data_IF_849377077301
#
_entry.id   IF_849377077301
#
_cell.length_a   1.000
_cell.length_b   1.000
_cell.length_c   1.000
_cell.angle_alpha   90.00
_cell.angle_beta   90.00
_cell.angle_gamma   90.00
#
_symmetry.space_group_name_H-M   'P 1'
#
loop_
_entity.id
_entity.type
_entity.pdbx_description
1 polymer ?
#
# COMPACT_ATOMS: atom_id res chain seq x y z
N UNK A 1 11.94 -0.79 6.30
CA UNK A 1 10.66 -0.82 7.92
C UNK A 1 11.74 -0.82 8.92
N UNK A 2 10.83 -0.14 9.71
CA UNK A 2 10.82 0.09 10.97
C UNK A 2 9.77 -0.97 11.95
N UNK A 3 10.44 -1.73 12.64
CA UNK A 3 9.76 -2.33 13.50
C UNK A 3 8.69 -1.70 14.38
N UNK A 4 9.54 -0.60 15.22
CA UNK A 4 8.76 -0.04 16.19
C UNK A 4 7.69 0.36 15.62
N UNK A 5 7.86 1.52 14.69
CA UNK A 5 6.73 2.15 13.79
C UNK A 5 5.44 1.35 13.31
N UNK A 6 5.72 0.15 13.12
CA UNK A 6 5.14 -0.83 12.41
C UNK A 6 4.16 -1.36 13.36
N UNK A 7 4.86 -1.55 14.84
CA UNK A 7 4.36 -2.37 16.04
C UNK A 7 3.11 -0.96 16.29
N UNK A 8 3.67 0.27 16.63
CA UNK A 8 2.78 1.38 17.07
C UNK A 8 1.75 1.69 16.17
N UNK A 9 1.85 1.56 15.14
CA UNK A 9 0.19 1.14 14.18
C UNK A 9 -0.47 0.42 14.12
N UNK A 10 -0.14 -0.97 14.50
CA UNK A 10 -0.46 -2.24 14.75
C UNK A 10 -1.79 -1.76 16.18
N UNK A 11 -0.97 -1.82 16.96
CA UNK A 11 -1.59 -0.75 18.20
C UNK A 11 -2.47 0.14 18.32
N UNK A 12 -2.49 1.17 17.37
CA UNK A 12 -3.61 1.86 17.11
C UNK A 12 -4.39 1.70 16.59
N UNK A 13 -4.34 1.02 15.46
CA UNK A 13 -5.21 0.24 14.71
C UNK A 13 -5.92 -1.03 15.42
N UNK A 14 -5.40 -1.47 16.15
CA UNK A 14 -6.38 -2.31 17.36
C UNK A 14 -6.91 -1.51 18.68
N UNK A 15 -6.21 -0.36 18.79
CA UNK A 15 -7.54 0.72 19.38
C UNK A 15 -8.56 1.14 18.89
N UNK A 16 -8.86 1.45 17.39
CA UNK A 16 -9.77 1.48 17.28
C UNK A 16 -10.85 0.39 16.96
N UNK A 17 -10.38 -0.83 17.40
CA UNK A 17 -11.26 -1.86 16.92
C UNK A 17 -11.26 -2.69 16.07
N UNK A 18 -10.06 -2.88 15.48
CA UNK A 18 -10.30 -3.67 13.90
C UNK A 18 -10.12 -5.11 14.42
N UNK A 19 -10.36 -6.20 13.70
CA UNK A 19 -11.19 -7.50 13.64
C UNK A 19 -9.77 -8.30 12.60
N UNK A 20 -9.49 -7.87 11.74
CA UNK A 20 -8.81 -8.12 10.36
C UNK A 20 -7.43 -7.54 10.17
N UNK A 21 -6.07 -7.29 10.39
CA UNK A 21 -4.75 -6.26 9.68
C UNK A 21 -4.74 -7.15 8.33
N UNK A 22 -4.01 -6.31 7.63
CA UNK A 22 -3.12 -6.73 6.25
C UNK A 22 -2.01 -5.36 6.53
N UNK A 23 -0.62 -6.10 6.25
CA UNK A 23 0.56 -5.16 6.13
C UNK A 23 1.02 -5.26 5.09
N UNK A 24 1.15 -4.23 4.92
CA UNK A 24 1.87 -3.70 3.61
C UNK A 24 3.62 -2.94 4.03
N UNK A 25 4.08 -3.92 4.59
CA UNK A 25 5.45 -3.42 5.30
C UNK A 25 6.66 -5.53 5.46
N UNK A 26 7.63 -4.87 5.53
CA UNK A 26 8.34 -6.35 5.45
C UNK A 26 8.85 -6.67 7.11
N UNK A 27 8.95 -5.87 7.74
CA UNK A 27 9.24 -6.49 9.51
C UNK A 27 7.76 -6.89 9.83
N UNK A 28 8.26 -7.80 11.06
CA UNK A 28 7.42 -8.41 11.83
C UNK A 28 6.62 -7.69 13.15
N UNK A 29 6.61 -6.60 13.12
CA UNK A 29 6.00 -5.76 14.38
C UNK A 29 4.61 -5.58 13.89
N UNK A 30 4.21 -5.84 13.03
CA UNK A 30 1.91 -6.00 12.67
C UNK A 30 1.97 -7.35 13.68
N UNK A 31 2.81 -8.60 12.77
CA UNK A 31 2.37 -10.08 13.14
C UNK A 31 2.92 -10.32 14.54
N UNK A 32 4.49 -9.52 15.34
CA UNK A 32 3.72 -9.96 16.45
C UNK A 32 2.84 -9.44 17.36
N UNK A 33 2.27 -7.97 16.95
CA UNK A 33 1.10 -7.21 17.65
C UNK A 33 -0.22 -8.22 17.54
N UNK A 34 -0.19 -8.66 16.38
CA UNK A 34 -1.21 -9.43 16.14
C UNK A 34 -1.40 -10.75 16.85
N UNK A 35 -0.33 -11.50 16.99
CA UNK A 35 -0.19 -12.76 17.89
C UNK A 35 -0.11 -12.41 19.08
N UNK A 36 -0.01 -11.09 19.54
CA UNK A 36 -0.31 -10.65 20.79
C UNK A 36 -1.68 -10.66 21.52
N UNK A 37 -2.36 -10.58 20.41
CA UNK A 37 -3.88 -9.83 20.87
C UNK A 37 -5.23 -10.30 20.14
N UNK A 38 -4.93 -11.86 20.01
CA UNK A 38 -5.41 -12.99 18.79
C UNK A 38 -6.64 -12.42 17.44
N UNK A 39 -5.72 -11.25 16.60
CA UNK A 39 -5.96 -10.66 15.55
C UNK A 39 -5.65 -11.13 14.32
N UNK A 40 -6.55 -11.85 13.52
CA UNK A 40 -6.18 -12.59 12.22
C UNK A 40 -5.25 -11.51 11.20
N UNK A 41 -4.24 -12.10 10.77
CA UNK A 41 -3.12 -11.02 9.21
C UNK A 41 -3.11 -11.78 8.28
N UNK A 42 -3.36 -10.65 7.36
CA UNK A 42 -2.54 -11.12 5.93
C UNK A 42 -0.95 -10.46 5.86
N UNK A 43 -0.28 -11.43 5.65
CA UNK A 43 0.83 -11.26 5.61
C UNK A 43 1.17 -10.24 4.24
N UNK A 44 2.82 -9.37 3.58
CA UNK A 44 3.00 -8.89 2.52
C UNK A 44 4.73 -9.46 2.48
N UNK A 45 5.11 -9.64 1.63
CA UNK A 45 6.54 -10.06 1.03
C UNK A 45 7.35 -10.92 1.78
N UNK A 46 7.19 -11.68 3.05
CA UNK A 46 7.67 -12.59 3.38
C UNK A 46 6.41 -13.04 4.31
N UNK A 47 6.52 -14.38 4.41
CA UNK A 47 5.61 -15.95 5.16
C UNK A 47 5.69 -15.19 6.83
N UNK A 48 4.50 -15.11 7.41
CA UNK A 48 4.78 -14.69 8.45
C UNK A 48 4.27 -16.28 9.56
N UNK A 49 3.61 -17.17 8.72
CA UNK A 49 3.34 -18.09 9.68
C UNK A 49 4.36 -18.39 10.89
N UNK A 50 5.45 -18.39 10.49
CA UNK A 50 6.60 -18.17 12.03
C UNK A 50 6.18 -17.70 13.19
N UNK A 51 5.61 -16.20 12.84
CA UNK A 51 5.85 -15.13 13.62
C UNK A 51 4.75 -15.48 14.52
N UNK A 52 2.95 -15.49 13.91
CA UNK A 52 1.99 -15.41 14.11
C UNK A 52 1.23 -16.61 13.98
N UNK A 53 1.55 -17.83 14.16
CA UNK A 53 0.90 -19.14 13.81
C UNK A 53 -0.55 -19.38 13.76
N UNK A 54 -0.98 -18.94 14.60
CA UNK A 54 -2.78 -18.85 15.10
C UNK A 54 -3.15 -17.34 14.24
N UNK A 55 -2.85 -16.79 13.91
CA UNK A 55 -3.35 -15.12 13.67
C UNK A 55 -3.13 -15.29 12.33
N UNK A 56 -1.58 -15.90 11.60
CA UNK A 56 -1.32 -15.29 10.17
C UNK A 56 -2.39 -16.16 8.98
N UNK A 57 -2.96 -15.74 8.22
CA UNK A 57 -4.12 -16.50 7.50
C UNK A 57 -3.36 -16.79 6.16
N UNK A 58 -2.31 -15.88 5.67
CA UNK A 58 -1.52 -16.24 4.30
C UNK A 58 -0.64 -14.89 4.54
N UNK A 59 0.33 -15.12 3.44
CA UNK A 59 0.90 -13.46 2.96
C UNK A 59 1.47 -13.92 1.06
N UNK A 60 0.50 -12.69 0.51
CA UNK A 60 1.06 -12.24 -0.96
C UNK A 60 2.56 -12.37 -0.66
N UNK A 61 3.42 -13.25 -1.00
CA UNK A 61 4.74 -13.03 -1.60
C UNK A 61 5.48 -12.91 -3.27
N UNK A 62 6.50 -12.36 -3.63
CA UNK A 62 7.15 -12.48 -4.09
C UNK A 62 8.22 -13.52 -4.36
N UNK A 63 7.61 -14.02 -5.56
CA UNK A 63 8.56 -15.63 -5.98
C UNK A 63 10.21 -14.85 -7.08
N UNK A 64 10.88 -14.27 -5.83
CA UNK A 64 12.30 -13.65 -6.78
C UNK A 64 12.70 -15.02 -7.71
N UNK A 65 12.55 -16.09 -6.84
CA UNK A 65 13.39 -17.37 -7.77
C UNK A 65 13.09 -17.22 -9.66
N UNK A 66 11.27 -16.99 -9.91
CA UNK A 66 11.20 -16.69 -11.48
C UNK A 66 12.20 -15.70 -12.11
N UNK A 67 12.48 -14.31 -11.82
CA UNK A 67 13.05 -13.43 -11.92
C UNK A 67 14.90 -13.72 -12.17
N UNK A 68 15.73 -14.35 -11.68
CA UNK A 68 16.31 -14.69 -11.22
C UNK A 68 16.92 -15.71 -12.35
N UNK A 69 16.13 -16.86 -11.74
CA UNK A 69 16.33 -17.78 -13.17
C UNK A 69 15.96 -17.30 -14.72
N UNK A 70 15.38 -16.55 -14.98
CA UNK A 70 15.54 -15.40 -16.09
C UNK A 70 16.72 -15.14 -16.30
N UNK A 71 16.97 -14.16 -15.42
CA UNK A 71 18.54 -13.50 -15.31
C UNK A 71 19.39 -13.85 -15.65
N UNK A 72 19.51 -15.16 -15.29
CA UNK A 72 20.85 -16.33 -15.43
C UNK A 72 20.35 -16.96 -16.91
N UNK A 73 19.25 -17.35 -17.13
CA UNK A 73 19.11 -17.64 -18.32
C UNK A 73 19.37 -17.16 -19.33
N UNK A 74 19.16 -15.71 -19.00
CA UNK A 74 19.40 -14.76 -20.69
C UNK A 74 21.24 -14.57 -20.18
N UNK A 75 21.56 -14.40 -19.12
CA UNK A 75 23.84 -14.63 -19.12
C UNK A 75 24.51 -16.00 -20.21
N UNK A 76 23.38 -17.13 -19.64
CA UNK A 76 24.27 -18.49 -19.97
C UNK A 76 23.94 -18.63 -21.82
N UNK A 77 22.92 -17.59 -21.92
CA UNK A 77 22.54 -17.74 -23.69
C UNK A 77 23.00 -16.79 -24.43
N UNK A 78 23.64 -15.69 -23.77
CA UNK A 78 24.01 -14.28 -24.62
C UNK A 78 23.33 -13.73 -25.05
N UNK A 79 22.12 -13.52 -24.47
CA UNK A 79 20.78 -12.74 -24.32
C UNK A 79 20.57 -11.65 -23.83
N UNK A 80 20.01 -10.57 -23.95
CA UNK A 80 20.13 -8.89 -23.38
C UNK A 80 19.22 -9.57 -21.96
N UNK A 81 19.10 -9.29 -20.59
CA UNK A 81 18.28 -9.09 -19.74
C UNK A 81 17.21 -8.07 -19.81
N UNK A 82 16.03 -8.33 -20.14
CA UNK A 82 14.45 -6.94 -20.39
C UNK A 82 15.05 -6.20 -19.53
N UNK A 83 15.12 -4.90 -19.51
CA UNK A 83 15.04 -3.85 -19.10
C UNK A 83 13.92 -3.04 -18.40
N UNK A 84 12.79 -3.91 -18.18
CA UNK A 84 11.55 -3.65 -17.73
C UNK A 84 10.90 -4.98 -17.71
N UNK A 85 11.72 -5.88 -16.70
CA UNK A 85 11.18 -7.17 -16.59
C UNK A 85 10.07 -7.00 -15.88
N UNK A 86 8.18 -7.69 -15.77
CA UNK A 86 7.44 -7.84 -15.07
C UNK A 86 6.78 -8.90 -15.00
N UNK A 87 6.30 -9.68 -13.71
CA UNK A 87 6.12 -11.14 -13.68
C UNK A 87 4.89 -11.06 -12.58
N UNK A 88 3.81 -11.53 -12.88
CA UNK A 88 2.62 -11.70 -12.28
C UNK A 88 1.94 -12.92 -11.54
N UNK A 89 0.94 -13.02 -11.35
CA UNK A 89 0.42 -14.44 -11.07
C UNK A 89 0.37 -15.42 -12.12
N UNK A 90 0.17 -15.31 -12.98
CA UNK A 90 0.59 -16.15 -14.32
C UNK A 90 2.35 -16.70 -14.43
N UNK A 91 2.89 -15.79 -14.24
CA UNK A 91 4.06 -16.24 -14.47
C UNK A 91 4.76 -16.72 -13.11
N UNK A 92 4.19 -17.21 -11.91
CA UNK A 92 4.08 -17.44 -10.42
C UNK A 92 4.81 -16.31 -9.92
N UNK A 93 5.15 -15.02 -9.87
CA UNK A 93 6.25 -14.34 -9.84
C UNK A 93 5.44 -13.41 -8.51
N UNK A 94 4.47 -13.33 -8.10
CA UNK A 94 3.57 -13.30 -7.13
C UNK A 94 2.55 -14.64 -7.01
N UNK A 95 2.39 -14.75 -5.67
CA UNK A 95 1.94 -16.19 -5.09
C UNK A 95 1.08 -15.84 -3.34
N UNK A 96 0.33 -16.52 -3.12
CA UNK A 96 0.27 -16.49 -1.43
C UNK A 96 1.46 -17.75 -1.15
N UNK A 97 1.55 -17.45 0.19
CA UNK A 97 2.11 -18.15 1.31
C UNK A 97 1.17 -19.59 1.35
N UNK A 98 1.67 -20.45 2.08
CA UNK A 98 1.22 -21.42 2.68
C UNK A 98 -0.14 -21.24 3.35
N UNK A 99 -1.35 -21.15 2.98
CA UNK A 99 -2.73 -21.18 3.89
C UNK A 99 -2.78 -21.74 4.81
N UNK A 100 -3.37 -20.73 6.09
CA UNK A 100 -2.91 -21.38 7.75
C UNK A 100 -4.79 -21.76 7.57
N UNK A 101 -5.28 -23.07 6.89
CA UNK A 101 -6.48 -23.51 6.79
C UNK A 101 -7.60 -23.69 8.09
N UNK A 102 -6.77 -24.05 9.26
CA UNK A 102 -7.55 -23.98 10.30
C UNK A 102 -7.77 -23.00 10.88
N UNK A 103 -7.27 -22.15 10.24
CA UNK A 103 -8.00 -20.71 11.03
C UNK A 103 -8.05 -19.84 10.04
N UNK A 104 -9.01 -20.31 8.90
CA UNK A 104 -9.83 -19.63 7.99
C UNK A 104 -11.28 -19.78 7.96
N UNK A 105 -11.69 -18.95 7.76
CA UNK A 105 -13.53 -19.38 7.72
C UNK A 105 -13.89 -20.28 6.35
N UNK A 106 -14.97 -21.14 6.83
CA UNK A 106 -15.56 -22.26 6.13
C UNK A 106 -15.72 -21.41 4.85
N UNK A 107 -15.08 -22.17 3.12
CA UNK A 107 -15.39 -21.21 2.26
C UNK A 107 -13.88 -20.60 2.13
N UNK A 108 -13.28 -20.37 3.05
CA UNK A 108 -12.47 -19.46 2.13
C UNK A 108 -11.45 -19.83 1.34
N UNK A 109 -11.00 -21.07 1.43
CA UNK A 109 -9.97 -21.83 0.51
C UNK A 109 -10.46 -21.69 -1.23
N UNK A 110 -11.95 -22.19 -0.85
CA UNK A 110 -12.56 -22.03 -2.52
C UNK A 110 -12.63 -20.94 -3.08
N UNK A 111 -12.99 -20.14 -2.01
CA UNK A 111 -13.24 -18.60 -2.71
C UNK A 111 -11.84 -18.17 -3.25
N UNK A 112 -10.98 -18.81 -2.29
CA UNK A 112 -9.02 -17.98 -2.63
C UNK A 112 -9.42 -18.51 -4.05
N UNK A 113 -9.03 -19.99 -4.40
CA UNK A 113 -8.95 -20.56 -5.44
C UNK A 113 -10.10 -19.93 -6.80
N UNK A 114 -10.96 -19.86 -6.44
CA UNK A 114 -11.78 -19.15 -8.12
C UNK A 114 -11.65 -17.81 -7.98
N UNK A 115 -11.31 -17.04 -7.23
CA UNK A 115 -10.43 -15.66 -7.47
C UNK A 115 -8.99 -15.86 -8.63
N UNK A 116 -8.53 -17.12 -7.40
CA UNK A 116 -7.15 -16.83 -8.38
C UNK A 116 -7.05 -17.33 -10.21
N UNK A 117 -7.97 -18.37 -9.93
CA UNK A 117 -8.32 -18.75 -11.51
C UNK A 117 -9.19 -17.80 -12.04
N UNK A 118 -10.13 -16.50 -11.49
CA UNK A 118 -10.25 -15.29 -12.68
C UNK A 118 -9.35 -14.78 -12.78
N UNK A 119 -7.91 -14.46 -11.38
CA UNK A 119 -7.04 -13.30 -11.99
C UNK A 119 -5.89 -14.37 -13.22
N UNK A 120 -6.03 -15.29 -13.24
CA UNK A 120 -4.81 -15.94 -14.03
C UNK A 120 -5.84 -15.94 -15.33
N UNK A 121 -7.22 -15.94 -15.32
CA UNK A 121 -8.00 -16.20 -16.73
C UNK A 121 -8.25 -14.50 -17.23
N UNK A 122 -7.93 -13.57 -16.47
CA UNK A 122 -8.38 -12.36 -16.89
C UNK A 122 -9.40 -11.88 -16.57
N UNK A 123 -10.03 -12.88 -16.16
CA UNK A 123 -12.08 -12.36 -15.48
C UNK A 123 -11.81 -11.28 -14.67
N UNK A 124 -10.98 -11.49 -13.49
CA UNK A 124 -11.10 -10.50 -12.20
C UNK A 124 -10.16 -9.08 -12.78
N UNK A 125 -10.83 -7.94 -12.45
CA UNK A 125 -10.29 -6.80 -13.26
C UNK A 125 -9.74 -6.40 -11.58
N UNK A 126 -8.61 -6.09 -11.54
CA UNK A 126 -8.26 -5.48 -10.09
C UNK A 126 -8.23 -4.32 -9.75
N UNK A 127 -8.10 -3.39 -10.84
CA UNK A 127 -8.91 -1.66 -10.71
C UNK A 127 -9.77 -1.23 -11.97
N UNK A 128 -10.91 -2.03 -11.50
CA UNK A 128 -11.89 -1.55 -11.92
C UNK A 128 -12.23 -0.34 -12.37
N UNK A 129 -12.12 0.04 -13.33
CA UNK A 129 -12.26 1.67 -13.55
C UNK A 129 -13.81 2.37 -13.18
N UNK A 130 -14.37 1.08 -13.69
CA UNK A 130 -16.12 1.34 -13.47
C UNK A 130 -16.56 1.60 -11.92
N UNK A 131 -15.62 0.68 -11.34
CA UNK A 131 -15.84 0.78 -9.66
C UNK A 131 -15.76 2.36 -9.00
N UNK A 132 -14.90 2.66 -9.13
CA UNK A 132 -14.10 4.34 -8.53
C UNK A 132 -14.34 5.47 -10.12
N UNK A 133 -14.28 6.84 -9.08
CA UNK A 133 -13.98 7.74 -9.70
C UNK A 133 -13.22 8.90 -9.03
N UNK A 134 -12.65 9.90 -9.72
CA UNK A 134 -11.29 10.61 -9.14
C UNK A 134 -12.30 12.11 -9.46
N UNK A 135 -12.69 13.18 -8.59
CA UNK A 135 -13.08 14.54 -8.64
C UNK A 135 -14.54 14.30 -8.70
N UNK A 136 -15.37 12.84 -9.15
CA UNK A 136 -16.82 12.56 -9.41
C UNK A 136 -16.72 12.69 -11.02
N UNK A 137 -15.06 12.36 -11.86
CA UNK A 137 -14.80 11.70 -12.96
C UNK A 137 -14.35 10.13 -13.46
N UNK A 138 -14.91 9.71 -14.15
CA UNK A 138 -13.64 8.74 -14.89
C UNK A 138 -12.49 9.20 -15.35
N UNK A 139 -11.68 7.57 -15.02
CA UNK A 139 -10.29 7.89 -15.00
C UNK A 139 -9.81 8.10 -16.74
N UNK A 140 -11.21 7.13 -17.10
CA UNK A 140 -10.85 7.58 -18.76
C UNK A 140 -10.90 9.23 -18.79
N UNK A 141 -12.40 9.50 -18.88
CA UNK A 141 -12.31 10.75 -18.55
C UNK A 141 -11.50 11.71 -18.37
N UNK A 142 -10.60 11.67 -17.02
CA UNK A 142 -9.64 12.47 -16.56
C UNK A 142 -8.18 12.21 -17.53
N UNK A 143 -8.27 11.29 -17.51
CA UNK A 143 -7.00 10.85 -19.19
C UNK A 143 -7.11 11.08 -20.39
N UNK A 144 -8.15 11.65 -20.88
CA UNK A 144 -8.81 12.19 -21.90
C UNK A 144 -8.38 13.69 -22.05
N UNK A 145 -9.21 14.55 -20.85
CA UNK A 145 -9.51 15.72 -20.82
C UNK A 145 -8.20 16.72 -20.04
N UNK A 146 -7.61 16.11 -18.91
CA UNK A 146 -6.95 16.33 -17.94
C UNK A 146 -5.33 15.68 -18.39
N UNK A 147 -4.31 16.99 -18.42
CA UNK A 147 -3.17 16.85 -18.40
C UNK A 147 -2.34 16.14 -17.35
N UNK A 148 -2.61 16.27 -16.32
CA UNK A 148 -1.99 15.30 -15.16
C UNK A 148 -2.64 13.74 -15.71
N UNK A 149 -3.46 14.07 -15.89
CA UNK A 149 -4.19 12.67 -16.24
C UNK A 149 -3.29 11.74 -17.38
N UNK A 150 -3.00 12.21 -17.72
CA UNK A 150 -2.60 11.48 -19.18
C UNK A 150 -1.77 10.72 -19.19
N UNK A 151 -0.96 10.76 -18.14
CA UNK A 151 0.21 9.90 -18.37
C UNK A 151 -0.41 8.23 -17.87
N UNK A 152 -1.81 8.05 -17.57
CA UNK A 152 -2.48 6.83 -17.32
C UNK A 152 -3.41 6.19 -18.34
N UNK A 153 -3.24 7.00 -19.12
CA UNK A 153 -4.14 6.62 -20.79
C UNK A 153 -3.98 5.18 -21.03
N UNK A 154 -2.70 4.89 -21.32
CA UNK A 154 -2.19 3.92 -21.94
C UNK A 154 -2.34 2.55 -21.51
N UNK A 155 -2.76 2.73 -19.98
CA UNK A 155 -2.83 1.41 -19.32
C UNK A 155 -3.77 1.63 -18.79
N UNK A 156 -4.93 2.18 -19.50
CA UNK A 156 -6.71 2.25 -18.88
C UNK A 156 -7.14 1.13 -20.36
N UNK A 157 -7.87 -0.30 -20.16
CA UNK A 157 -7.66 -0.97 -21.53
C UNK A 157 -8.83 -1.86 -20.76
N UNK A 158 -10.13 -2.04 -21.55
CA UNK A 158 -11.31 -2.47 -20.85
C UNK A 158 -12.18 -2.44 -19.75
N UNK A 159 -11.70 -0.83 -19.49
CA UNK A 159 -12.33 -0.39 -18.27
C UNK A 159 -11.60 -1.00 -16.84
N UNK A 160 -10.26 -1.10 -17.50
CA UNK A 160 -9.42 -2.02 -16.25
C UNK A 160 -7.89 -0.58 -16.09
N UNK A 161 -7.03 -0.73 -15.07
CA UNK A 161 -6.06 0.25 -15.27
C UNK A 161 -5.37 -0.73 -14.57
N UNK A 162 -4.51 -1.47 -15.92
CA UNK A 162 -3.36 -1.94 -16.17
C UNK A 162 -2.02 -1.61 -14.72
N UNK A 163 -1.76 -1.78 -14.01
CA UNK A 163 -0.30 -1.41 -13.12
C UNK A 163 0.31 -2.25 -13.26
N UNK A 164 0.42 -3.59 -13.85
CA UNK A 164 0.90 -4.39 -14.08
C UNK A 164 1.02 -4.84 -15.45
N UNK A 165 2.27 -4.36 -16.23
CA UNK A 165 2.15 -4.70 -18.01
C UNK A 165 3.76 -4.91 -18.03
N UNK A 166 3.84 -4.97 -19.76
CA UNK A 166 5.62 -5.22 -19.96
C UNK A 166 6.04 -3.96 -19.68
N UNK A 167 5.32 -2.55 -19.11
CA UNK A 167 6.06 -1.75 -18.65
C UNK A 167 5.52 -1.25 -17.56
N UNK A 168 6.41 -0.63 -16.91
CA UNK A 168 6.05 0.16 -15.39
C UNK A 168 4.55 0.78 -15.79
N UNK A 169 3.75 0.84 -15.50
CA UNK A 169 2.85 1.54 -14.97
C UNK A 169 2.77 3.08 -14.32
N UNK A 170 2.19 4.10 -14.36
CA UNK A 170 2.54 5.23 -13.29
C UNK A 170 1.93 4.70 -11.84
N UNK A 171 2.10 4.94 -11.24
CA UNK A 171 1.84 4.52 -10.17
C UNK A 171 0.74 5.58 -9.81
N UNK A 172 -0.52 5.37 -8.83
CA UNK A 172 -1.67 6.03 -9.55
C UNK A 172 -1.28 6.95 -7.66
N UNK A 173 -1.40 8.62 -8.40
CA UNK A 173 -0.76 9.48 -7.39
C UNK A 173 -2.44 10.54 -7.24
N UNK A 174 -3.02 10.04 -7.22
CA UNK A 174 -4.62 10.81 -7.05
C UNK A 174 -5.24 9.61 -5.79
N UNK A 175 -6.40 9.99 -5.16
CA UNK A 175 -7.37 9.84 -4.01
C UNK A 175 -8.61 9.35 -4.51
N UNK A 176 -9.04 7.92 -4.73
CA UNK A 176 -10.37 7.70 -5.34
C UNK A 176 -11.76 8.35 -4.46
N UNK A 177 -12.76 8.77 -4.96
CA UNK A 177 -13.69 9.50 -4.89
C UNK A 177 -14.08 8.28 -3.34
N UNK A 178 -14.46 8.91 -2.04
CA UNK A 178 -14.50 8.84 -0.70
C UNK A 178 -13.49 8.22 -0.08
N UNK A 179 -12.28 7.92 -0.40
CA UNK A 179 -11.40 8.31 0.05
C UNK A 179 -10.66 9.61 0.54
N UNK A 180 -10.53 10.02 1.80
CA UNK A 180 -9.70 11.35 2.30
C UNK A 180 -8.66 10.79 2.97
N UNK A 181 -7.80 11.97 2.91
CA UNK A 181 -6.26 12.35 3.62
C UNK A 181 -6.26 12.08 5.07
N UNK A 182 -6.18 11.73 5.72
CA UNK A 182 -5.99 11.91 7.09
C UNK A 182 -5.17 12.33 7.07
N UNK A 183 -4.98 13.63 8.08
CA UNK A 183 -3.77 14.41 8.97
C UNK A 183 -3.75 13.82 9.89
N UNK A 184 -3.90 12.66 10.85
CA UNK A 184 -3.35 12.09 12.10
C UNK A 184 -1.74 11.51 11.49
N UNK A 185 -1.60 12.53 12.35
CA UNK A 185 -0.14 11.86 12.24
C UNK A 185 0.33 10.76 13.32
N UNK A 186 1.11 9.65 12.71
CA UNK A 186 0.78 8.40 13.64
C UNK A 186 2.36 8.82 14.49
N UNK A 187 3.29 9.54 13.66
CA UNK A 187 4.53 9.93 14.41
C UNK A 187 4.45 11.13 15.01
N UNK A 188 4.12 10.82 16.42
CA UNK A 188 4.08 11.91 17.52
C UNK A 188 4.91 12.54 17.49
N UNK A 189 4.91 13.77 16.78
CA UNK A 189 5.23 14.99 16.42
C UNK A 189 4.60 15.67 17.95
N UNK A 190 5.20 15.51 19.00
CA UNK A 190 4.86 16.46 20.52
C UNK A 190 5.46 17.77 19.70
N UNK A 191 4.42 18.80 19.29
CA UNK A 191 4.14 20.36 19.50
C UNK A 191 4.74 21.09 18.44
N UNK A 192 4.20 21.61 17.03
CA UNK A 192 3.90 22.59 16.78
C UNK A 192 2.99 22.90 17.13
N UNK A 193 1.91 23.62 18.07
CA UNK A 193 1.00 24.89 18.26
C UNK A 193 1.41 25.87 18.13
N UNK A 194 1.98 26.60 17.19
CA UNK A 194 2.13 27.86 17.07
C UNK A 194 0.77 28.40 17.06
N UNK A 195 0.77 29.15 17.81
CA UNK A 195 -0.43 30.11 18.61
C UNK A 195 -0.42 31.04 17.50
N UNK A 196 -1.29 31.45 16.76
CA UNK A 196 -1.13 32.54 15.77
C UNK A 196 -2.50 33.36 16.51
N UNK A 197 -1.69 33.99 17.52
CA UNK A 197 -2.52 35.02 18.38
C UNK A 197 -2.18 35.96 17.66
N UNK A 198 -3.20 36.89 16.69
CA UNK A 198 -3.02 38.22 16.55
C UNK A 198 -3.16 38.92 17.74
N UNK A 199 -2.04 39.44 18.02
CA UNK A 199 -2.22 41.12 19.02
C UNK A 199 -1.89 42.52 18.03
N UNK A 200 -2.39 42.97 17.84
CA UNK A 200 -2.84 44.61 17.36
C UNK A 200 -1.81 44.87 18.50
N UNK A 201 -1.60 45.78 17.56
CA UNK A 201 -0.61 47.49 17.83
C UNK A 201 -1.03 47.99 18.28
N UNK A 202 -0.70 48.57 19.49
CA UNK A 202 -1.02 50.27 19.68
C UNK A 202 0.24 51.12 20.40
N UNK A 203 0.32 52.27 20.10
CA UNK A 203 1.08 52.61 19.88
C UNK A 203 0.85 53.46 21.25
N UNK A 204 2.06 54.15 22.04
CA UNK A 204 2.27 55.69 22.47
C UNK A 204 3.24 55.08 23.70
N UNK A 205 4.82 55.67 23.32
CA UNK A 205 4.97 57.21 23.73
C UNK A 205 5.72 57.66 24.85
N UNK A 206 6.69 58.43 24.56
CA UNK A 206 7.60 59.19 25.30
C UNK A 206 8.98 58.97 26.18
N UNK A 207 9.81 58.93 25.54
CA UNK A 207 11.00 60.27 26.60
C UNK A 207 12.00 59.84 27.19
N UNK A 208 13.02 59.98 26.88
CA UNK A 208 14.28 60.27 27.11
C UNK A 208 14.83 60.02 28.46
N UNK A 209 16.30 60.23 28.41
CA UNK A 209 17.70 61.18 29.34
C UNK A 209 18.41 59.75 29.61
N UNK A 210 19.37 59.27 30.15
CA UNK A 210 20.95 60.35 29.97
C UNK A 210 21.30 59.37 31.70
N UNK A 211 22.27 59.27 31.46
CA UNK A 211 23.53 59.13 32.43
C UNK A 211 24.75 58.20 32.61
N UNK A 212 25.79 58.02 31.86
CA UNK A 212 27.12 57.58 32.60
C UNK A 212 27.08 57.11 34.16
N UNK A 213 27.70 55.81 33.61
CA UNK A 213 29.03 55.57 34.16
C UNK A 213 29.94 54.06 33.98
#
# INVERSE_FOLDING_TARGET
GDYEADAEAAQQLLSAGVSLMSQFTTTTGVATICAENDIPIVGNAVNIIDVAPSEALTSAIVNWNVYYTYAVNCVVNGTAIDTDWCGGYDDNAVTLSQLNDAHLADGSVERLQDVEKELRNGDAKVFDTEKFTVDGSSLETLAEDDADFKKYAKNIKGGEYKESGKRSAPSMEFFVDGVEESTYNYLGDEENTTDSGSESADESGSTAEDAEE
#
